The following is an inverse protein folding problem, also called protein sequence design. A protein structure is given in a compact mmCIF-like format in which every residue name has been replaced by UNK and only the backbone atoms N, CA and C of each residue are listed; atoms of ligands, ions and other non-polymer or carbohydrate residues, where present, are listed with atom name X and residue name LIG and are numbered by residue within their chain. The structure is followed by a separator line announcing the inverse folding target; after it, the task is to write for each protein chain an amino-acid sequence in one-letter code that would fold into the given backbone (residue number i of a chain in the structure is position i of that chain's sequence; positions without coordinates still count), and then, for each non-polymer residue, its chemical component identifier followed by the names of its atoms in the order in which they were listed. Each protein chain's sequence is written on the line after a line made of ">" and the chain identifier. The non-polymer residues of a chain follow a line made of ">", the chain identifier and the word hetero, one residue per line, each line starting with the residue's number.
data_IF_032220560782
#
_entry.id   IF_032220560782
#
_cell.length_a   1.000
_cell.length_b   1.000
_cell.length_c   1.000
_cell.angle_alpha   90.00
_cell.angle_beta   90.00
_cell.angle_gamma   90.00
#
_symmetry.space_group_name_H-M   'P 1'
#
loop_
_entity.id
_entity.type
_entity.pdbx_description
1 polymer ?
#
# COMPACT_ATOMS: atom_id res chain seq x y z
N UNK A 1 -6.88 -53.49 -6.18
CA UNK A 1 -6.39 -52.12 -5.57
C UNK A 1 -6.82 -51.01 -6.18
N UNK A 2 -7.27 -50.03 -5.37
CA UNK A 2 -8.29 -49.30 -5.49
C UNK A 2 -7.99 -47.85 -6.02
N UNK A 3 -8.61 -47.26 -7.25
CA UNK A 3 -8.49 -45.96 -7.79
C UNK A 3 -8.94 -44.71 -7.40
N UNK A 4 -9.85 -45.00 -6.26
CA UNK A 4 -10.58 -44.30 -5.45
C UNK A 4 -9.78 -43.51 -4.71
N UNK A 5 -8.56 -43.78 -4.06
CA UNK A 5 -7.91 -43.06 -2.96
C UNK A 5 -7.27 -41.72 -4.06
N UNK A 6 -7.17 -41.79 -5.58
CA UNK A 6 -6.38 -40.36 -6.18
C UNK A 6 -7.05 -39.30 -6.03
N UNK A 7 -8.64 -39.48 -6.32
CA UNK A 7 -9.57 -38.40 -6.27
C UNK A 7 -9.42 -37.65 -4.86
N UNK A 8 -9.53 -38.42 -3.83
CA UNK A 8 -9.99 -37.56 -2.79
C UNK A 8 -8.31 -36.07 -2.29
N UNK A 9 -7.34 -36.66 -2.71
CA UNK A 9 -6.44 -35.61 -2.63
C UNK A 9 -6.13 -34.56 -3.16
N UNK A 10 -6.54 -34.41 -4.19
CA UNK A 10 -7.00 -33.13 -4.94
C UNK A 10 -7.67 -32.54 -5.19
N UNK A 11 -8.71 -32.81 -4.36
CA UNK A 11 -10.18 -31.73 -3.99
C UNK A 11 -9.51 -30.85 -2.14
N UNK A 12 -8.95 -31.34 -1.52
CA UNK A 12 -8.30 -30.52 -0.03
C UNK A 12 -7.15 -29.32 -0.33
N UNK A 13 -6.31 -30.03 -1.77
CA UNK A 13 -5.28 -28.71 -1.63
C UNK A 13 -5.81 -27.57 -2.92
N UNK A 14 -7.01 -27.84 -3.43
CA UNK A 14 -7.59 -26.30 -3.77
C UNK A 14 -8.06 -25.18 -2.83
N UNK A 15 -8.34 -25.31 -1.57
CA UNK A 15 -9.02 -24.70 -0.91
C UNK A 15 -8.25 -23.78 0.11
N UNK A 16 -7.07 -24.15 -0.20
CA UNK A 16 -6.00 -23.54 1.05
C UNK A 16 -5.60 -22.25 1.08
N UNK A 17 -6.23 -21.47 -0.14
CA UNK A 17 -5.31 -20.00 -1.04
C UNK A 17 -6.12 -18.80 -0.38
N UNK A 18 -7.58 -18.92 0.25
CA UNK A 18 -7.84 -17.59 0.66
C UNK A 18 -8.05 -17.50 2.37
N UNK A 19 -6.85 -17.95 2.84
CA UNK A 19 -6.50 -17.05 4.13
C UNK A 19 -6.94 -15.74 4.15
N UNK A 20 -7.97 -15.23 4.64
CA UNK A 20 -8.07 -14.30 4.99
C UNK A 20 -7.88 -13.85 6.12
N UNK A 21 -6.65 -13.28 6.29
CA UNK A 21 -5.54 -13.09 7.29
C UNK A 21 -6.43 -12.13 7.44
N UNK A 22 -6.02 -11.49 8.60
CA UNK A 22 -7.37 -10.81 9.40
C UNK A 22 -6.32 -9.32 9.09
N UNK A 23 -6.94 -7.93 9.03
CA UNK A 23 -6.10 -6.79 8.67
C UNK A 23 -5.05 -6.10 9.57
N UNK A 24 -3.78 -5.83 8.78
CA UNK A 24 -2.93 -5.76 9.45
C UNK A 24 -3.40 -4.69 10.49
N UNK A 25 -2.79 -5.02 11.91
CA UNK A 25 -2.99 -4.31 13.38
C UNK A 25 -1.88 -3.72 13.20
N UNK A 26 -1.33 -2.11 12.96
CA UNK A 26 -1.41 -1.02 13.03
C UNK A 26 -0.22 -0.86 14.64
N UNK A 27 -0.97 -1.56 15.44
CA UNK A 27 -0.70 -1.08 16.60
C UNK A 27 0.38 -1.87 16.96
N UNK A 28 1.17 -2.79 16.78
CA UNK A 28 1.90 -3.90 16.25
C UNK A 28 2.91 -4.11 15.30
N UNK A 29 3.98 -4.50 15.76
CA UNK A 29 4.94 -5.04 14.58
C UNK A 29 4.10 -5.55 13.63
N UNK A 30 4.42 -5.43 12.40
CA UNK A 30 3.93 -6.38 10.92
C UNK A 30 4.85 -7.93 11.06
N UNK A 31 4.18 -9.01 11.36
CA UNK A 31 4.47 -10.10 11.23
C UNK A 31 5.28 -9.86 9.98
N UNK A 32 6.50 -10.95 10.17
CA UNK A 32 7.41 -11.19 9.34
C UNK A 32 8.19 -9.87 8.90
N UNK A 33 9.16 -10.16 7.44
CA UNK A 33 9.73 -9.12 6.71
C UNK A 33 8.34 -8.26 6.11
N UNK A 34 8.72 -6.67 6.58
CA UNK A 34 8.41 -5.55 5.69
C UNK A 34 8.23 -5.98 4.12
N UNK A 35 7.23 -6.26 3.76
CA UNK A 35 7.25 -6.56 1.63
C UNK A 35 6.01 -5.21 1.12
N UNK A 36 6.47 -4.09 0.84
CA UNK A 36 5.85 -2.67 0.87
C UNK A 36 5.89 -2.36 -0.82
N UNK A 37 5.27 -1.69 -1.49
CA UNK A 37 5.84 -1.32 -2.78
C UNK A 37 5.69 0.38 -2.19
N UNK A 38 6.66 1.17 -2.71
CA UNK A 38 6.14 2.74 -3.05
C UNK A 38 5.71 3.06 -3.87
N UNK A 39 5.04 4.05 -3.80
CA UNK A 39 4.13 4.59 -5.32
C UNK A 39 3.97 5.67 -4.89
N UNK A 40 3.06 6.52 -6.12
CA UNK A 40 1.89 7.45 -6.03
C UNK A 40 1.02 7.77 -5.20
N UNK A 41 0.10 8.26 -4.49
CA UNK A 41 -1.06 8.50 -4.15
C UNK A 41 -2.44 7.43 -5.36
N UNK A 42 -2.18 8.31 -6.36
CA UNK A 42 -2.61 7.96 -8.05
C UNK A 42 -2.72 6.26 -7.97
N UNK A 43 -2.06 5.77 -7.63
CA UNK A 43 -2.18 4.16 -8.02
C UNK A 43 -2.97 3.09 -7.18
N UNK A 44 -3.94 3.74 -6.53
CA UNK A 44 -5.00 2.75 -5.77
C UNK A 44 -4.97 1.32 -6.79
N UNK A 45 -4.97 1.30 -7.91
CA UNK A 45 -5.28 -0.12 -8.54
C UNK A 45 -4.44 -0.84 -8.88
N UNK A 46 -3.18 -0.73 -8.45
CA UNK A 46 -2.25 -1.66 -8.09
C UNK A 46 -2.29 -2.05 -7.50
N UNK A 47 -3.32 -2.53 -5.74
CA UNK A 47 -3.04 -2.55 -4.63
C UNK A 47 -3.50 -4.44 -4.72
N UNK A 48 -4.63 -4.67 -5.62
CA UNK A 48 -5.12 -6.02 -5.94
C UNK A 48 -3.63 -7.07 -6.25
N UNK A 49 -2.69 -6.23 -7.88
CA UNK A 49 -1.75 -7.24 -8.08
C UNK A 49 -0.56 -7.07 -7.10
N UNK A 50 -0.29 -6.11 -6.15
CA UNK A 50 0.70 -6.11 -4.87
C UNK A 50 0.10 -7.51 -3.75
N UNK A 51 -1.09 -7.45 -3.51
CA UNK A 51 -1.30 -8.25 -2.92
C UNK A 51 -1.31 -9.88 -3.31
N UNK A 52 -1.47 -10.12 -4.62
CA UNK A 52 -1.04 -11.19 -5.25
C UNK A 52 0.22 -11.63 -5.06
N UNK A 53 1.22 -10.52 -5.59
CA UNK A 53 2.61 -10.82 -4.90
C UNK A 53 3.13 -10.63 -3.76
N UNK A 54 2.12 -11.65 -3.01
CA UNK A 54 2.61 -11.08 -1.36
C UNK A 54 2.91 -10.24 -1.15
N UNK A 55 2.77 -9.11 -1.10
CA UNK A 55 2.89 -8.08 -0.55
C UNK A 55 2.34 -7.94 0.98
N UNK A 56 2.43 -6.86 1.91
CA UNK A 56 1.90 -6.99 3.10
C UNK A 56 1.72 -5.87 3.37
N UNK A 57 2.30 -5.01 2.70
CA UNK A 57 2.58 -3.28 2.95
C UNK A 57 2.17 -2.19 1.65
N UNK A 58 0.92 -1.45 1.82
CA UNK A 58 1.44 -0.36 0.52
C UNK A 58 1.91 1.01 1.19
N UNK A 59 2.79 1.55 0.53
CA UNK A 59 3.56 2.92 1.17
C UNK A 59 2.95 3.83 -0.33
N UNK A 60 1.66 4.87 -0.07
CA UNK A 60 1.63 5.70 -0.81
C UNK A 60 2.05 6.92 -0.68
N UNK A 61 2.93 7.82 -1.27
CA UNK A 61 3.26 9.43 -0.82
C UNK A 61 1.88 10.28 -1.65
N UNK A 62 1.52 10.63 -0.50
CA UNK A 62 0.24 11.87 -0.55
C UNK A 62 1.10 12.92 -0.73
N UNK A 63 1.16 14.04 -1.52
CA UNK A 63 1.87 15.59 -2.20
C UNK A 63 0.66 15.92 -1.69
N UNK A 64 0.95 17.26 -1.16
CA UNK A 64 0.06 18.63 -0.91
C UNK A 64 -0.94 18.67 0.27
N UNK A 65 -0.58 17.58 1.09
CA UNK A 65 -1.79 18.01 2.00
C UNK A 65 -1.65 18.94 3.28
N UNK A 66 -2.44 19.46 2.98
CA UNK A 66 -2.50 20.94 3.82
C UNK A 66 -3.44 20.56 5.66
N UNK A 67 -3.05 21.81 6.36
CA UNK A 67 -3.59 21.76 7.40
C UNK A 67 -4.43 23.17 7.39
N UNK A 68 -5.87 22.85 7.73
CA UNK A 68 -7.08 21.99 7.90
C UNK A 68 -7.04 21.09 6.83
N UNK A 69 -7.33 19.53 6.36
CA UNK A 69 -7.13 18.79 5.50
C UNK A 69 -8.53 18.92 4.98
N UNK A 70 -8.13 18.79 3.25
CA UNK A 70 -9.13 19.01 2.57
C UNK A 70 -10.55 17.81 2.51
N UNK A 71 -11.88 17.89 2.31
CA UNK A 71 -12.42 16.46 2.23
C UNK A 71 -12.04 15.85 0.89
N UNK A 72 -11.95 16.24 0.20
CA UNK A 72 -11.15 15.28 -1.02
C UNK A 72 -9.81 14.74 -0.52
N UNK A 73 -8.87 15.09 0.05
CA UNK A 73 -7.58 14.39 0.78
C UNK A 73 -7.75 13.32 1.69
N UNK A 74 -9.08 13.79 2.60
CA UNK A 74 -9.51 12.83 3.35
C UNK A 74 -10.51 11.64 3.09
N UNK A 75 -11.24 12.01 1.97
CA UNK A 75 -11.59 10.77 1.38
C UNK A 75 -10.96 9.85 0.69
N UNK A 76 -9.89 10.97 -0.28
CA UNK A 76 -8.65 9.39 -0.62
C UNK A 76 -8.02 9.23 0.29
N UNK A 77 -7.89 9.01 1.76
CA UNK A 77 -7.24 8.46 2.63
C UNK A 77 -7.83 7.18 2.84
N UNK A 78 -9.27 8.13 3.15
CA UNK A 78 -10.23 6.41 3.43
C UNK A 78 -10.48 5.72 2.06
N UNK A 79 -10.53 5.92 1.19
CA UNK A 79 -10.27 4.85 -0.16
C UNK A 79 -9.40 3.82 -0.16
N UNK A 80 -7.96 4.15 0.08
CA UNK A 80 -6.68 3.59 0.23
C UNK A 80 -6.93 2.82 1.92
N UNK A 81 -6.96 3.07 2.43
CA UNK A 81 -7.63 2.42 4.40
C UNK A 81 -7.99 0.95 4.07
N UNK A 82 -9.41 1.60 3.40
CA UNK A 82 -10.62 0.59 3.01
C UNK A 82 -10.00 -0.05 1.76
N UNK A 83 -9.55 -0.02 0.77
CA UNK A 83 -8.82 -1.19 -0.19
C UNK A 83 -7.80 -2.09 0.58
N UNK A 84 -7.08 -1.44 1.59
CA UNK A 84 -5.56 -2.22 1.77
C UNK A 84 -6.34 -3.12 3.02
N UNK A 85 -7.52 -2.56 4.09
CA UNK A 85 -7.96 -3.58 4.72
C UNK A 85 -8.71 -4.60 4.19
N UNK A 86 -9.36 -4.68 2.66
CA UNK A 86 -10.33 -5.46 1.82
C UNK A 86 -9.04 -6.53 1.64
N UNK A 87 -7.86 -6.15 1.23
CA UNK A 87 -6.89 -6.96 0.71
C UNK A 87 -5.89 -7.26 1.66
N UNK A 88 -5.77 -6.89 3.05
CA UNK A 88 -5.01 -7.28 4.07
C UNK A 88 -3.69 -6.86 3.62
N UNK A 89 -3.51 -5.73 3.24
CA UNK A 89 -2.24 -5.39 3.33
C UNK A 89 -2.43 -3.62 4.63
N UNK A 90 -0.92 -3.62 5.07
CA UNK A 90 -1.05 -2.86 6.00
C UNK A 90 -0.88 -0.87 5.04
N UNK A 91 -1.44 -0.17 5.42
CA UNK A 91 -1.60 0.90 4.88
C UNK A 91 -0.87 1.95 5.60
N UNK A 92 0.48 2.37 4.90
CA UNK A 92 1.23 3.32 5.68
C UNK A 92 1.90 4.19 4.36
N UNK A 93 0.73 5.44 4.95
CA UNK A 93 0.98 6.57 3.85
C UNK A 93 1.84 7.53 4.27
N UNK A 94 2.54 8.36 3.39
CA UNK A 94 3.83 8.68 3.51
C UNK A 94 3.55 10.15 3.34
N UNK A 95 3.45 11.51 4.11
CA UNK A 95 3.74 12.48 3.79
C UNK A 95 4.79 13.44 3.94
N UNK A 96 4.92 14.44 2.86
CA UNK A 96 6.16 15.38 3.48
C UNK A 96 5.66 16.46 4.81
N UNK A 97 6.74 16.23 5.93
CA UNK A 97 5.95 17.17 6.71
C UNK A 97 6.40 18.00 7.02
N UNK A 98 7.41 18.46 6.23
CA UNK A 98 7.47 19.62 6.08
C UNK A 98 7.30 20.68 4.52
N UNK A 99 6.65 19.91 3.57
CA UNK A 99 6.78 19.68 2.10
C UNK A 99 6.34 21.37 1.50
N UNK A 100 5.19 22.42 2.41
CA UNK A 100 4.74 23.21 2.23
C UNK A 100 5.80 24.50 2.50
N UNK A 101 6.61 24.11 3.70
CA UNK A 101 7.91 24.66 4.10
C UNK A 101 9.30 24.41 3.68
N UNK A 102 9.52 22.81 2.32
CA UNK A 102 10.66 22.80 1.73
C UNK A 102 11.41 24.16 1.22
N UNK A 103 11.15 24.72 0.31
CA UNK A 103 11.52 26.36 0.06
C UNK A 103 12.14 27.20 0.51
N UNK A 104 11.77 27.61 1.79
CA UNK A 104 11.96 28.12 2.80
C UNK A 104 13.54 27.94 3.65
N UNK A 105 13.85 26.45 4.11
CA UNK A 105 14.49 26.14 4.80
C UNK A 105 15.72 25.11 3.51
N UNK A 106 15.54 24.83 2.61
CA UNK A 106 15.83 24.19 1.83
C UNK A 106 17.04 25.75 0.96
N UNK A 107 17.40 26.29 1.47
CA UNK A 107 18.26 27.18 0.52
C UNK A 107 19.08 26.29 -0.57
N UNK A 108 18.99 27.21 -1.83
CA UNK A 108 19.44 25.98 -2.92
C UNK A 108 19.10 25.43 -2.95
N UNK A 109 17.22 25.04 -3.26
CA UNK A 109 16.32 24.01 -3.96
C UNK A 109 17.24 24.06 -5.56
N UNK A 110 18.18 23.00 -5.96
CA UNK A 110 18.90 23.11 -7.21
C UNK A 110 18.53 23.41 -8.22
N UNK A 111 18.19 24.45 -9.24
CA UNK A 111 17.25 24.58 -10.25
C UNK A 111 18.11 23.62 -11.63
N UNK A 112 19.25 23.21 -11.07
CA UNK A 112 19.62 21.77 -12.06
C UNK A 112 18.82 20.93 -12.30
N UNK A 113 17.92 20.42 -11.39
CA UNK A 113 17.64 19.24 -11.33
C UNK A 113 15.94 18.86 -12.34
N UNK A 114 15.13 20.28 -12.37
CA UNK A 114 13.94 20.52 -13.31
C UNK A 114 13.62 21.43 -14.33
N UNK A 115 15.27 21.72 -14.72
CA UNK A 115 14.81 22.48 -16.26
C UNK A 115 14.95 21.88 -17.03
N UNK A 116 15.88 20.32 -17.01
CA UNK A 116 15.65 19.16 -18.37
C UNK A 116 14.62 18.82 -18.31
N UNK A 117 13.60 18.74 -18.39
CA UNK A 117 12.36 18.43 -18.77
C UNK A 117 11.25 19.11 -20.05
N UNK A 118 12.21 20.48 -20.40
CA UNK A 118 10.89 20.97 -22.01
C UNK A 118 11.24 19.91 -22.93
#
# INVERSE_FOLDING_TARGET
>A
MNRACRVLAATILLNASVSFAAPADLSKPLPGRLRGGYMNAGNLKLLPKMAELGMNAAIPKFGAIQTPMRPQDAAKLAQWADECARLNLAFLPVFNWWGGHEPSWIKDFSRVVTQTGK
#
